data_IF_157660030683
#
_entry.id   IF_157660030683
#
_cell.length_a   1.000
_cell.length_b   1.000
_cell.length_c   1.000
_cell.angle_alpha   90.00
_cell.angle_beta   90.00
_cell.angle_gamma   90.00
#
_symmetry.space_group_name_H-M   'P 1'
#
loop_
_entity.id
_entity.type
_entity.pdbx_description
1 polymer ?
#
# COMPACT_ATOMS: atom_id res chain seq x y z
N UNK A 1 20.02 37.19 49.18
CA UNK A 1 18.84 36.80 49.28
C UNK A 1 18.07 37.33 48.79
N UNK A 2 17.36 36.53 47.60
CA UNK A 2 16.17 37.77 46.58
C UNK A 2 14.74 37.52 47.09
N UNK A 3 14.31 38.30 48.02
CA UNK A 3 13.07 37.85 48.45
C UNK A 3 11.94 37.73 47.61
N UNK A 4 11.53 36.34 47.20
CA UNK A 4 10.22 35.72 46.37
C UNK A 4 9.14 36.47 46.29
N UNK A 5 8.19 37.42 45.48
CA UNK A 5 6.69 37.54 45.68
C UNK A 5 6.00 37.11 45.27
N UNK A 6 5.29 37.06 46.24
CA UNK A 6 4.22 35.89 46.57
C UNK A 6 3.09 37.11 46.19
N UNK A 7 1.80 36.16 44.90
CA UNK A 7 0.68 37.41 44.49
C UNK A 7 -0.20 36.88 44.78
N UNK A 8 -0.96 36.97 45.66
CA UNK A 8 -2.22 36.23 46.40
C UNK A 8 -3.51 36.45 45.06
N UNK A 9 -4.85 35.53 46.03
CA UNK A 9 -6.11 35.88 44.98
C UNK A 9 -6.33 37.10 44.91
N UNK A 10 -7.09 37.26 43.86
CA UNK A 10 -7.29 37.94 42.71
C UNK A 10 -7.15 39.08 42.13
N UNK A 11 -5.37 38.93 41.56
CA UNK A 11 -4.30 39.97 40.93
C UNK A 11 -4.83 39.27 39.84
N UNK A 12 -5.58 40.34 38.74
CA UNK A 12 -5.42 40.07 36.83
C UNK A 12 -4.04 40.48 36.86
N UNK A 13 -3.47 39.71 35.93
CA UNK A 13 -1.90 40.14 35.18
C UNK A 13 -2.19 40.29 33.11
N UNK A 14 -1.98 41.51 33.39
CA UNK A 14 -2.08 42.46 32.13
C UNK A 14 -1.08 42.08 30.85
N UNK A 15 -1.11 42.29 30.11
CA UNK A 15 -0.20 42.19 28.70
C UNK A 15 1.01 43.06 29.11
N UNK A 16 2.03 41.86 28.62
CA UNK A 16 3.47 42.75 28.88
C UNK A 16 4.52 42.46 30.47
N UNK A 17 4.05 41.76 30.89
CA UNK A 17 4.48 41.01 32.46
C UNK A 17 5.56 39.77 32.28
N UNK A 18 6.65 39.42 32.27
CA UNK A 18 7.71 38.56 32.68
C UNK A 18 7.88 37.92 33.83
N UNK A 19 7.11 36.95 33.67
CA UNK A 19 7.33 35.95 35.37
C UNK A 19 8.94 35.25 35.55
N UNK A 20 9.49 35.59 36.43
CA UNK A 20 10.89 35.08 36.58
C UNK A 20 10.87 34.07 37.56
N UNK A 21 12.35 33.38 37.59
CA UNK A 21 12.32 32.12 38.80
C UNK A 21 11.98 32.84 40.40
N UNK A 22 11.59 32.01 40.89
CA UNK A 22 10.89 32.41 42.35
C UNK A 22 9.44 33.14 42.67
N UNK A 23 8.85 32.86 41.52
CA UNK A 23 7.53 33.16 41.52
C UNK A 23 6.66 32.36 41.93
N UNK A 24 5.84 32.15 42.92
CA UNK A 24 4.55 31.16 43.08
C UNK A 24 3.05 31.38 42.91
N UNK A 25 2.41 30.96 42.09
CA UNK A 25 1.34 31.27 41.89
C UNK A 25 0.06 30.56 42.57
N UNK A 26 -1.04 30.75 42.98
CA UNK A 26 -2.03 30.35 44.19
C UNK A 26 -3.02 30.08 43.19
N UNK A 27 -4.02 28.97 43.76
CA UNK A 27 -5.01 29.05 43.04
C UNK A 27 -6.06 30.03 42.76
N UNK A 28 -6.69 30.57 41.48
CA UNK A 28 -7.77 31.34 41.12
C UNK A 28 -6.88 32.52 40.40
N UNK A 29 -5.50 32.58 39.59
CA UNK A 29 -5.03 33.21 38.91
C UNK A 29 -5.08 32.59 37.56
N UNK A 30 -5.96 33.80 36.71
CA UNK A 30 -5.89 33.49 35.23
C UNK A 30 -5.34 34.19 34.17
N UNK A 31 -4.17 33.15 33.58
CA UNK A 31 -3.34 33.75 32.24
C UNK A 31 -3.80 34.20 31.03
N UNK A 32 -3.76 35.52 30.73
CA UNK A 32 -4.55 35.71 28.95
C UNK A 32 -3.52 35.59 28.33
N UNK A 33 -3.79 35.66 27.04
CA UNK A 33 -2.89 35.42 25.71
C UNK A 33 -1.28 36.44 25.94
N UNK A 34 -0.04 35.99 25.50
CA UNK A 34 0.82 36.90 25.58
C UNK A 34 2.21 36.37 26.49
N UNK A 35 1.44 35.33 27.52
CA UNK A 35 2.64 34.62 28.74
C UNK A 35 3.36 33.57 28.25
N UNK A 36 4.75 33.74 28.12
CA UNK A 36 5.47 32.59 27.85
C UNK A 36 5.95 31.89 29.36
N UNK A 37 5.93 30.92 29.55
CA UNK A 37 6.18 29.91 30.59
C UNK A 37 7.53 29.13 30.15
N UNK A 38 8.46 29.41 30.41
CA UNK A 38 9.96 28.41 30.65
C UNK A 38 10.06 27.10 31.33
N UNK A 39 10.63 26.14 30.58
CA UNK A 39 11.21 24.87 31.22
C UNK A 39 10.75 24.60 32.41
N UNK A 40 9.77 23.98 32.96
CA UNK A 40 10.05 23.57 34.35
C UNK A 40 9.06 23.68 35.30
N UNK A 41 7.77 23.93 35.24
CA UNK A 41 6.69 24.38 35.89
C UNK A 41 5.62 23.46 36.04
N UNK A 42 5.64 22.97 37.35
CA UNK A 42 4.46 21.93 37.10
C UNK A 42 3.19 22.70 38.17
N UNK A 43 2.23 22.39 36.55
CA UNK A 43 1.01 23.08 37.58
C UNK A 43 0.49 22.17 37.70
N UNK A 44 -0.77 22.54 39.24
CA UNK A 44 -2.09 21.97 39.94
C UNK A 44 -3.11 21.53 39.37
N UNK A 45 -3.58 21.13 39.75
CA UNK A 45 -4.77 20.82 38.68
C UNK A 45 -6.01 22.46 38.42
N UNK A 46 -6.14 22.57 37.35
CA UNK A 46 -7.31 23.63 36.89
C UNK A 46 -6.86 24.72 36.06
N UNK A 47 -5.25 24.37 35.43
CA UNK A 47 -4.45 25.18 34.36
C UNK A 47 -5.47 24.90 33.04
N UNK A 48 -6.75 25.46 32.57
CA UNK A 48 -7.04 25.17 31.04
C UNK A 48 -5.97 26.18 30.22
N UNK A 49 -4.64 25.31 29.65
CA UNK A 49 -4.18 25.99 28.71
C UNK A 49 -5.80 26.41 27.61
N UNK A 50 -6.06 27.75 27.13
CA UNK A 50 -6.33 28.03 25.70
C UNK A 50 -5.56 27.87 24.39
N UNK A 51 -5.60 26.15 24.26
CA UNK A 51 -5.39 25.64 22.78
C UNK A 51 -6.33 26.04 21.81
N UNK A 52 -7.35 27.01 22.18
CA UNK A 52 -8.99 26.59 21.10
C UNK A 52 -8.50 28.01 20.14
N UNK A 53 -7.74 27.59 19.40
CA UNK A 53 -7.86 28.22 17.73
C UNK A 53 -7.00 27.91 16.18
N UNK A 54 -5.73 27.55 17.40
CA UNK A 54 -5.34 26.90 15.70
C UNK A 54 -4.62 25.61 15.94
N UNK A 55 -5.36 25.19 16.80
CA UNK A 55 -5.38 23.66 16.67
C UNK A 55 -6.37 22.80 15.83
N UNK A 56 -7.73 23.19 15.74
CA UNK A 56 -8.71 22.67 15.10
C UNK A 56 -8.09 22.66 13.30
N UNK A 57 -7.63 23.18 12.75
CA UNK A 57 -7.03 23.36 10.67
C UNK A 57 -5.91 22.23 11.18
N UNK A 58 -5.44 22.29 12.22
CA UNK A 58 -3.88 21.38 12.80
C UNK A 58 -4.29 19.72 12.62
N UNK A 59 -5.39 19.85 13.47
CA UNK A 59 -5.96 18.26 13.97
C UNK A 59 -6.72 18.09 12.62
N UNK A 60 -7.47 18.94 11.91
CA UNK A 60 -8.37 18.23 10.67
C UNK A 60 -7.30 17.81 9.23
N UNK A 61 -5.96 18.49 9.38
CA UNK A 61 -5.26 18.05 8.21
C UNK A 61 -4.17 16.97 8.94
N UNK A 62 -3.96 16.51 9.97
CA UNK A 62 -3.43 15.78 10.92
C UNK A 62 -4.45 14.61 10.49
N UNK A 63 -5.74 14.80 10.41
CA UNK A 63 -6.63 13.80 10.16
C UNK A 63 -6.70 12.88 8.79
N UNK A 64 -6.98 14.15 7.95
CA UNK A 64 -6.66 14.09 6.39
C UNK A 64 -5.70 13.11 6.65
N UNK A 65 -4.54 13.08 6.67
CA UNK A 65 -3.20 12.47 6.19
C UNK A 65 -2.73 11.09 6.98
N UNK A 66 -3.94 11.29 7.76
CA UNK A 66 -4.29 10.14 8.63
C UNK A 66 -4.83 8.84 7.95
N UNK A 67 -6.20 9.39 7.02
CA UNK A 67 -7.05 8.52 6.09
C UNK A 67 -5.87 8.48 4.62
N UNK A 68 -5.24 9.14 4.11
CA UNK A 68 -4.24 9.17 3.04
C UNK A 68 -3.50 7.99 3.74
N UNK A 69 -3.07 8.19 4.70
CA UNK A 69 -2.03 7.35 4.72
C UNK A 69 -2.42 5.51 4.86
N UNK A 70 -3.64 5.51 5.61
CA UNK A 70 -4.62 4.19 5.65
C UNK A 70 -4.87 3.71 3.80
N UNK A 71 -5.09 3.92 2.75
CA UNK A 71 -4.88 4.26 1.42
C UNK A 71 -3.78 3.51 0.83
N UNK A 72 -2.65 3.45 1.62
CA UNK A 72 -1.21 3.32 1.07
C UNK A 72 -1.14 3.44 -0.03
N UNK A 73 -1.19 4.83 -0.42
CA UNK A 73 -1.08 5.47 -2.37
C UNK A 73 -0.45 4.74 -2.84
N UNK A 74 1.20 4.89 -2.09
CA UNK A 74 2.49 4.04 -2.74
C UNK A 74 2.43 3.07 -3.59
N UNK A 75 1.46 2.08 -2.89
CA UNK A 75 1.28 0.59 -3.15
C UNK A 75 0.34 0.89 -4.76
N UNK A 76 -0.18 1.93 -4.52
CA UNK A 76 -1.50 2.11 -5.62
C UNK A 76 -0.46 2.83 -6.84
N UNK A 77 0.31 3.24 -6.78
CA UNK A 77 1.47 3.73 -8.03
C UNK A 77 1.83 2.81 -8.94
N UNK A 78 2.09 1.61 -8.13
CA UNK A 78 3.07 0.36 -8.58
C UNK A 78 1.80 -0.45 -9.34
N UNK A 79 0.52 -0.23 -9.40
CA UNK A 79 -0.77 -0.90 -10.06
C UNK A 79 -0.89 0.53 -11.25
N UNK A 80 -0.32 1.40 -11.17
CA UNK A 80 -0.51 2.35 -12.91
C UNK A 80 0.20 1.39 -13.47
N UNK A 81 1.78 1.05 -13.36
CA UNK A 81 2.42 0.20 -14.04
C UNK A 81 1.78 -0.52 -14.90
N UNK A 82 0.90 -1.38 -14.53
CA UNK A 82 0.17 -3.03 -15.21
C UNK A 82 -1.19 -2.29 -16.02
N UNK A 83 -1.93 -1.34 -15.30
CA UNK A 83 -3.30 -0.36 -15.34
C UNK A 83 -3.12 0.19 -16.89
N UNK A 84 -2.04 0.81 -17.34
CA UNK A 84 -2.19 1.63 -18.28
C UNK A 84 -1.60 1.11 -19.34
N UNK A 85 -0.80 0.28 -19.70
CA UNK A 85 -0.79 -0.46 -20.53
C UNK A 85 -1.72 -1.77 -21.29
N UNK A 86 -2.22 -1.88 -20.48
CA UNK A 86 -3.35 -3.12 -20.20
C UNK A 86 -4.28 -2.20 -20.87
N UNK A 87 -4.98 -1.03 -20.55
CA UNK A 87 -5.83 -0.52 -21.04
C UNK A 87 -5.29 0.16 -22.70
N UNK A 88 -4.14 0.66 -23.20
CA UNK A 88 -3.40 0.63 -24.52
C UNK A 88 -3.60 -0.31 -25.27
N UNK A 89 -3.34 -1.45 -24.65
CA UNK A 89 -3.37 -2.94 -25.45
C UNK A 89 -4.94 -3.57 -26.11
N UNK A 90 -5.70 -3.04 -25.46
CA UNK A 90 -6.91 -2.90 -24.93
C UNK A 90 -7.52 -2.23 -26.37
N UNK A 91 -6.94 -1.29 -26.56
CA UNK A 91 -7.38 -0.16 -27.36
C UNK A 91 -6.76 -0.28 -29.06
N UNK A 92 -5.90 -1.18 -28.43
CA UNK A 92 -4.80 -1.01 -30.01
C UNK A 92 -4.20 0.31 -29.85
N UNK A 93 -4.05 1.23 -29.34
CA UNK A 93 -3.62 2.72 -29.08
C UNK A 93 -3.84 3.52 -27.85
N UNK A 94 -3.87 4.62 -27.66
CA UNK A 94 -3.67 5.51 -26.60
C UNK A 94 -5.59 5.73 -26.19
N UNK A 95 -6.05 5.51 -24.66
CA UNK A 95 -6.99 6.01 -24.85
C UNK A 95 -7.44 7.14 -24.39
N UNK A 96 -8.59 7.58 -24.32
CA UNK A 96 -9.32 8.95 -24.05
C UNK A 96 -8.15 9.35 -23.04
N UNK A 97 -7.32 10.48 -22.64
CA UNK A 97 -6.85 10.56 -21.49
C UNK A 97 -7.88 11.22 -20.40
N UNK A 98 -9.15 11.46 -20.50
CA UNK A 98 -10.18 11.61 -19.40
C UNK A 98 -10.44 9.80 -18.82
N UNK A 99 -10.73 8.81 -19.92
CA UNK A 99 -10.80 7.43 -19.26
C UNK A 99 -9.81 6.74 -18.56
N UNK A 100 -8.66 6.96 -18.92
CA UNK A 100 -7.70 6.73 -18.05
C UNK A 100 -7.60 7.36 -16.84
N UNK A 101 -7.84 8.87 -16.41
CA UNK A 101 -7.61 9.44 -15.53
C UNK A 101 -9.09 9.08 -14.58
N UNK A 102 -9.99 8.91 -15.09
CA UNK A 102 -11.01 8.54 -14.40
C UNK A 102 -10.76 6.83 -13.58
N UNK A 103 -10.27 6.03 -14.77
CA UNK A 103 -9.76 4.64 -14.03
C UNK A 103 -8.69 4.94 -13.13
N UNK A 104 -7.91 5.72 -12.96
CA UNK A 104 -6.68 5.60 -12.42
C UNK A 104 -7.44 6.18 -10.13
N UNK A 105 -8.22 7.23 -10.98
CA UNK A 105 -8.90 7.56 -9.23
C UNK A 105 -9.70 7.08 -8.96
N UNK A 106 -10.72 6.02 -9.70
CA UNK A 106 -11.85 5.02 -9.38
C UNK A 106 -10.52 3.79 -8.63
N UNK A 107 -9.89 3.03 -9.44
CA UNK A 107 -9.31 2.19 -8.76
C UNK A 107 -8.29 2.50 -7.56
N UNK A 108 -7.24 3.66 -7.72
CA UNK A 108 -6.89 4.29 -6.31
C UNK A 108 -8.09 4.15 -5.67
N UNK A 109 -9.26 4.24 -5.54
CA UNK A 109 -9.63 4.10 -4.35
C UNK A 109 -10.81 2.85 -4.07
N UNK A 110 -10.42 2.17 -4.78
CA UNK A 110 -10.95 0.64 -4.75
C UNK A 110 -9.72 -0.22 -4.01
N UNK A 111 -8.40 0.37 -4.20
CA UNK A 111 -7.43 -0.13 -3.56
C UNK A 111 -7.27 0.51 -2.22
N UNK A 112 -7.50 1.81 -2.24
CA UNK A 112 -7.43 2.72 -0.98
C UNK A 112 -8.25 2.00 0.01
N UNK A 113 -9.75 1.51 -0.79
CA UNK A 113 -10.76 0.78 0.24
C UNK A 113 -10.34 -0.39 1.04
N UNK A 114 -9.94 -1.47 -0.09
CA UNK A 114 -9.40 -2.85 0.31
C UNK A 114 -8.17 -2.43 1.35
N UNK A 115 -6.92 -1.05 0.97
CA UNK A 115 -6.48 -1.46 2.34
C UNK A 115 -6.51 -0.71 3.22
N UNK A 116 -7.21 0.24 3.53
CA UNK A 116 -7.71 0.70 4.87
C UNK A 116 -8.50 -0.99 5.62
N UNK A 117 -9.17 -1.53 5.21
CA UNK A 117 -10.20 -2.46 5.71
C UNK A 117 -8.89 -3.48 6.23
N UNK A 118 -8.25 -3.62 5.31
CA UNK A 118 -7.44 -5.03 6.19
C UNK A 118 -6.30 -4.19 7.06
N UNK A 119 -6.16 -2.89 7.06
CA UNK A 119 -5.61 -2.44 8.24
C UNK A 119 -6.25 -2.04 9.64
N UNK A 120 -7.71 -2.06 9.15
CA UNK A 120 -9.16 -2.33 10.29
C UNK A 120 -8.84 -4.08 10.80
N UNK A 121 -8.93 -4.65 10.21
CA UNK A 121 -8.68 -6.01 9.92
C UNK A 121 -7.35 -6.55 11.19
N UNK A 122 -6.38 -6.03 10.29
CA UNK A 122 -4.93 -6.69 11.07
C UNK A 122 -4.56 -5.74 12.30
N UNK A 123 -5.17 -4.76 12.67
CA UNK A 123 -5.46 -3.57 13.79
C UNK A 123 -4.34 -4.64 14.63
N UNK A 124 -4.68 -5.38 15.51
CA UNK A 124 -3.94 -7.01 16.27
C UNK A 124 -2.17 -6.98 15.69
N UNK A 125 -2.11 -7.86 15.07
CA UNK A 125 -1.06 -8.06 14.13
C UNK A 125 0.05 -7.02 13.68
N UNK A 126 -0.36 -5.67 13.83
CA UNK A 126 0.32 -4.34 12.77
C UNK A 126 1.01 -3.45 14.20
N UNK A 127 0.25 -3.97 15.61
CA UNK A 127 1.23 -3.91 16.66
C UNK A 127 2.63 -4.49 16.90
N UNK A 128 2.23 -5.99 16.75
CA UNK A 128 3.72 -6.60 17.46
C UNK A 128 5.06 -6.33 15.97
N UNK A 129 4.51 -5.78 14.88
CA UNK A 129 5.37 -5.86 14.27
C UNK A 129 5.93 -4.39 13.82
N UNK A 130 7.52 -4.29 14.04
CA UNK A 130 8.32 -3.18 14.01
C UNK A 130 8.28 -2.19 12.99
N UNK A 131 7.70 -2.07 11.40
CA UNK A 131 7.19 -1.90 10.27
C UNK A 131 5.85 -0.98 10.80
N UNK A 132 5.20 -1.73 11.39
CA UNK A 132 3.87 -1.21 10.84
C UNK A 132 2.88 -0.91 12.08
N UNK A 133 4.13 -0.79 13.65
CA UNK A 133 3.56 -0.30 14.82
C UNK A 133 3.18 1.14 14.41
N UNK A 134 3.23 2.15 13.57
CA UNK A 134 3.39 3.48 13.55
C UNK A 134 2.21 3.80 13.01
N UNK A 135 1.96 2.48 12.12
CA UNK A 135 0.11 3.33 11.53
C UNK A 135 -0.67 3.66 12.28
N UNK A 136 -0.97 4.50 11.41
CA UNK A 136 -2.61 5.87 12.07
C UNK A 136 -3.80 4.90 13.13
N UNK A 137 -3.95 3.93 12.35
CA UNK A 137 -5.01 2.94 13.40
C UNK A 137 -4.01 2.39 15.07
N UNK A 138 -2.81 1.89 14.72
CA UNK A 138 -1.80 1.87 15.88
C UNK A 138 -2.15 2.91 17.26
N UNK A 139 -1.90 4.34 16.18
CA UNK A 139 -1.59 5.18 17.01
C UNK A 139 -3.20 6.20 17.70
N UNK A 140 -4.06 5.25 17.65
CA UNK A 140 -5.50 5.89 17.94
C UNK A 140 -5.44 7.53 17.29
N UNK A 141 -5.30 7.32 16.20
CA UNK A 141 -5.21 8.91 15.68
C UNK A 141 -6.43 9.26 14.43
N UNK A 142 -7.07 7.74 14.55
CA UNK A 142 -8.53 7.28 13.74
C UNK A 142 -8.46 5.93 14.87
N UNK A 143 -9.97 6.04 14.75
CA UNK A 143 -10.86 4.95 15.72
C UNK A 143 -10.89 4.41 14.70
N UNK A 144 -10.83 2.58 14.89
CA UNK A 144 -11.14 2.06 14.27
C UNK A 144 -12.77 1.75 13.62
N UNK A 145 -13.67 2.41 14.37
CA UNK A 145 -14.81 2.66 13.82
C UNK A 145 -14.97 3.34 12.15
N UNK A 146 -13.95 4.36 12.48
CA UNK A 146 -13.78 5.28 11.63
C UNK A 146 -13.22 5.12 9.87
N UNK A 147 -12.27 4.12 10.41
CA UNK A 147 -11.53 3.12 9.40
C UNK A 147 -12.22 2.62 8.27
N UNK A 148 -13.23 1.48 9.28
CA UNK A 148 -14.11 1.00 8.46
C UNK A 148 -14.82 1.46 7.83
N UNK A 149 -15.74 2.59 8.49
CA UNK A 149 -16.59 4.13 7.26
C UNK A 149 -15.71 4.10 6.49
N UNK A 150 -14.78 4.96 6.67
CA UNK A 150 -13.97 5.11 5.56
C UNK A 150 -13.70 4.05 5.01
N UNK A 151 -13.22 2.92 4.59
CA UNK A 151 -12.98 2.11 3.63
C UNK A 151 -14.53 1.44 3.03
N UNK A 152 -15.53 1.77 3.38
CA UNK A 152 -16.77 1.65 2.97
C UNK A 152 -16.82 2.29 1.93
N UNK A 153 -17.13 3.59 2.39
CA UNK A 153 -17.51 5.08 1.35
C UNK A 153 -16.70 5.50 0.62
N UNK A 154 -15.18 4.82 0.67
CA UNK A 154 -14.20 4.87 -0.24
C UNK A 154 -14.23 3.57 -1.54
N UNK A 155 -15.02 2.72 -1.16
CA UNK A 155 -15.00 1.56 -1.85
C UNK A 155 -16.59 2.17 -3.17
N UNK A 156 -17.35 2.66 -2.02
CA UNK A 156 -19.12 3.00 -2.81
C UNK A 156 -18.42 3.86 -3.85
N UNK A 157 -17.51 5.02 -3.01
CA UNK A 157 -17.34 5.87 -4.42
C UNK A 157 -17.03 5.77 -5.45
N UNK A 158 -16.01 4.73 -5.76
CA UNK A 158 -15.17 3.66 -6.47
C UNK A 158 -15.69 3.13 -7.66
N UNK A 159 -16.82 2.34 -6.62
CA UNK A 159 -17.86 1.98 -7.56
C UNK A 159 -18.79 2.85 -8.34
N UNK A 160 -19.02 3.81 -7.46
CA UNK A 160 -19.92 4.83 -8.07
C UNK A 160 -19.18 5.34 -9.58
N UNK A 161 -18.02 5.81 -9.44
CA UNK A 161 -16.67 6.32 -10.33
C UNK A 161 -17.21 5.27 -11.54
N UNK A 162 -16.67 4.24 -11.39
CA UNK A 162 -16.80 3.32 -12.33
C UNK A 162 -17.58 2.85 -13.04
N UNK A 163 -18.74 2.59 -12.11
CA UNK A 163 -20.20 2.48 -12.47
C UNK A 163 -21.09 3.56 -13.55
N UNK A 164 -20.39 4.55 -12.77
CA UNK A 164 -21.39 6.18 -13.88
C UNK A 164 -19.92 6.66 -14.56
N UNK A 165 -19.09 6.57 -14.78
CA UNK A 165 -18.06 7.19 -15.61
C UNK A 165 -17.23 6.43 -16.78
N UNK A 166 -17.30 4.73 -16.38
CA UNK A 166 -16.22 4.54 -17.00
C UNK A 166 -17.34 2.74 -17.43
N UNK A 167 -17.67 2.06 -16.84
CA UNK A 167 -18.84 0.97 -16.92
C UNK A 167 -19.45 0.30 -16.06
N UNK A 168 -20.29 -0.19 -15.63
CA UNK A 168 -20.28 -1.40 -14.79
C UNK A 168 -19.20 -2.75 -14.95
N UNK A 169 -19.28 -3.19 -15.87
CA UNK A 169 -18.17 -4.54 -15.46
C UNK A 169 -16.85 -4.24 -14.90
N UNK A 170 -16.37 -2.97 -15.15
CA UNK A 170 -15.20 -2.73 -14.44
C UNK A 170 -15.50 -2.02 -13.04
N UNK A 171 -16.22 -1.98 -12.34
CA UNK A 171 -17.11 -1.31 -11.21
C UNK A 171 -17.16 -3.29 -10.21
N UNK A 172 -17.51 -3.92 -10.79
CA UNK A 172 -18.17 -4.84 -10.25
C UNK A 172 -16.51 -5.79 -10.39
N UNK A 173 -15.92 -5.86 -11.25
CA UNK A 173 -14.66 -6.32 -11.16
C UNK A 173 -13.63 -5.36 -9.69
N UNK A 174 -13.62 -4.22 -9.85
CA UNK A 174 -13.00 -3.57 -8.84
C UNK A 174 -13.87 -3.93 -7.14
N UNK A 175 -14.98 -4.28 -7.26
CA UNK A 175 -15.90 -4.56 -6.21
C UNK A 175 -15.50 -6.18 -6.08
N UNK A 176 -15.18 -6.71 -6.83
CA UNK A 176 -14.44 -8.13 -6.69
C UNK A 176 -12.84 -8.70 -6.13
N UNK A 177 -12.52 -7.32 -6.72
CA UNK A 177 -10.87 -7.52 -6.24
C UNK A 177 -10.86 -6.92 -4.60
N UNK A 178 -11.75 -5.80 -4.23
CA UNK A 178 -11.99 -5.51 -2.51
C UNK A 178 -12.91 -7.05 -1.75
N UNK A 179 -13.63 -7.81 -2.21
CA UNK A 179 -14.04 -8.56 -1.45
C UNK A 179 -13.26 -9.77 -1.36
N UNK A 180 -12.34 -9.98 -2.85
CA UNK A 180 -11.28 -11.21 -2.77
C UNK A 180 -10.06 -10.57 -1.76
N UNK A 181 -9.66 -9.28 -1.96
CA UNK A 181 -8.43 -9.13 -1.28
C UNK A 181 -8.97 -8.93 0.54
N UNK A 182 -10.17 -8.68 0.78
CA UNK A 182 -10.90 -8.84 2.96
C UNK A 182 -11.04 -10.09 2.85
N UNK A 183 -11.73 -10.77 2.55
CA UNK A 183 -12.42 -11.86 2.49
C UNK A 183 -11.57 -13.07 2.77
N UNK A 184 -11.19 -13.49 1.00
CA UNK A 184 -10.41 -14.86 0.51
C UNK A 184 -8.98 -14.80 1.56
N UNK A 185 -8.35 -13.13 0.65
CA UNK A 185 -6.66 -12.92 1.28
C UNK A 185 -6.70 -12.46 2.94
N UNK A 186 -7.11 -11.03 3.53
CA UNK A 186 -7.00 -10.97 4.77
C UNK A 186 -7.58 -11.97 6.07
N UNK A 187 -9.09 -12.01 5.66
CA UNK A 187 -9.63 -12.91 6.78
C UNK A 187 -9.39 -14.78 7.00
N UNK A 188 -9.65 -14.97 5.49
CA UNK A 188 -9.12 -16.47 4.86
C UNK A 188 -8.27 -16.91 4.78
N UNK A 189 -6.78 -16.39 4.00
CA UNK A 189 -5.87 -17.16 3.86
C UNK A 189 -4.18 -17.14 4.35
N UNK A 190 -4.46 -15.31 4.87
CA UNK A 190 -3.57 -14.82 5.28
C UNK A 190 -2.52 -15.13 6.77
N UNK A 191 -3.16 -15.21 7.46
CA UNK A 191 -3.27 -16.47 8.70
C UNK A 191 -3.14 -17.49 8.95
N UNK A 192 -3.40 -18.52 7.47
CA UNK A 192 -4.10 -19.98 7.94
C UNK A 192 -2.71 -20.80 6.94
N UNK A 193 -2.69 -19.97 6.06
CA UNK A 193 -1.69 -20.99 4.93
C UNK A 193 -0.60 -20.36 4.56
N UNK A 194 0.52 -21.27 3.96
CA UNK A 194 2.29 -20.68 3.31
C UNK A 194 1.73 -20.34 1.93
N UNK A 195 0.28 -20.53 1.44
CA UNK A 195 0.12 -19.84 -0.23
C UNK A 195 -0.62 -18.80 -0.22
N UNK A 196 -0.88 -18.03 1.25
CA UNK A 196 -1.22 -16.88 1.57
C UNK A 196 -1.27 -15.91 0.44
N UNK A 197 0.02 -15.19 0.07
CA UNK A 197 0.33 -14.32 -0.93
C UNK A 197 0.10 -14.93 -2.45
N UNK A 198 0.45 -16.32 -2.79
CA UNK A 198 0.05 -16.83 -3.89
C UNK A 198 -1.40 -16.52 -4.76
N UNK A 199 -2.22 -17.16 -3.66
CA UNK A 199 -3.76 -17.53 -3.80
C UNK A 199 -4.17 -15.29 -3.42
N UNK A 200 -3.73 -15.06 -2.68
CA UNK A 200 -4.13 -13.37 -2.04
C UNK A 200 -3.80 -12.38 -3.34
N UNK A 201 -2.54 -12.47 -3.92
CA UNK A 201 -2.21 -11.97 -4.74
C UNK A 201 -3.02 -11.78 -5.98
N UNK A 202 -3.65 -12.52 -6.37
CA UNK A 202 -4.71 -12.34 -7.40
C UNK A 202 -6.01 -11.38 -7.07
N UNK A 203 -5.93 -10.87 -6.07
CA UNK A 203 -6.27 -9.31 -6.21
C UNK A 203 -5.38 -8.30 -6.62
N UNK A 204 -3.93 -8.36 -6.42
CA UNK A 204 -3.33 -7.14 -6.94
C UNK A 204 -2.99 -7.72 -8.06
N UNK A 205 -3.64 -8.65 -8.86
CA UNK A 205 -3.70 -8.76 -10.75
C UNK A 205 -4.85 -7.98 -11.20
N UNK A 206 -6.06 -7.62 -10.75
CA UNK A 206 -7.29 -7.13 -10.91
C UNK A 206 -7.14 -5.77 -11.61
N UNK A 207 -6.03 -4.83 -11.43
CA UNK A 207 -6.06 -3.69 -12.02
C UNK A 207 -5.74 -3.98 -13.61
N UNK A 208 -5.39 -5.05 -13.96
CA UNK A 208 -5.27 -5.13 -15.17
C UNK A 208 -6.28 -5.34 -15.64
N UNK A 209 -7.09 -6.29 -15.34
CA UNK A 209 -8.67 -6.51 -15.85
C UNK A 209 -9.66 -5.57 -16.10
N UNK A 210 -9.67 -4.91 -14.79
CA UNK A 210 -10.47 -3.47 -14.70
C UNK A 210 -9.74 -2.57 -15.90
N UNK A 211 -8.68 -2.08 -16.19
CA UNK A 211 -8.04 -1.60 -17.06
C UNK A 211 -8.09 -1.69 -18.45
N UNK A 212 -8.59 -2.87 -19.04
CA UNK A 212 -8.76 -3.87 -20.05
C UNK A 212 -10.39 -3.65 -20.30
N UNK A 213 -10.95 -3.99 -18.89
CA UNK A 213 -12.83 -3.67 -19.29
C UNK A 213 -13.06 -2.26 -19.39
N UNK A 214 -12.50 -1.55 -18.62
CA UNK A 214 -12.64 0.15 -18.71
C UNK A 214 -12.31 0.62 -20.12
N UNK A 215 -11.90 -0.28 -20.87
CA UNK A 215 -11.72 0.46 -22.40
C UNK A 215 -12.91 -0.96 -23.54
N UNK A 216 -12.67 -1.94 -23.35
CA UNK A 216 -13.65 -3.09 -23.67
C UNK A 216 -15.02 -2.77 -23.49
N UNK A 217 -15.43 -3.07 -22.15
CA UNK A 217 -16.24 -3.39 -21.52
C UNK A 217 -16.74 -4.73 -21.55
N UNK A 218 -15.98 -5.64 -22.08
CA UNK A 218 -15.60 -7.23 -21.76
C UNK A 218 -14.20 -7.56 -21.31
N UNK A 219 -14.40 -9.08 -21.06
CA UNK A 219 -12.69 -9.80 -20.89
C UNK A 219 -12.53 -10.00 -21.89
N UNK A 220 -11.03 -10.19 -22.22
CA UNK A 220 -10.50 -11.05 -23.37
C UNK A 220 -9.77 -12.06 -22.80
N UNK A 221 -9.52 -12.81 -23.52
CA UNK A 221 -8.00 -14.10 -23.35
C UNK A 221 -6.41 -13.21 -23.37
N UNK A 222 -6.40 -12.03 -23.73
CA UNK A 222 -5.45 -11.11 -23.54
C UNK A 222 -5.70 -10.50 -22.11
N UNK A 223 -6.53 -10.09 -21.43
CA UNK A 223 -6.74 -9.56 -20.19
C UNK A 223 -5.91 -10.54 -19.52
N UNK A 224 -6.78 -11.85 -19.53
CA UNK A 224 -6.28 -13.24 -18.96
C UNK A 224 -5.03 -13.17 -18.56
N UNK A 225 -4.69 -13.26 -19.69
CA UNK A 225 -2.81 -13.73 -19.53
C UNK A 225 -2.24 -12.20 -18.49
N UNK A 226 -2.69 -11.05 -19.31
CA UNK A 226 -1.87 -10.05 -18.89
C UNK A 226 -1.94 -10.51 -17.11
N UNK A 227 -3.66 -10.45 -16.44
CA UNK A 227 -3.36 -10.88 -15.15
C UNK A 227 -2.95 -12.13 -14.61
N UNK A 228 -2.53 -13.38 -15.64
CA UNK A 228 -1.73 -14.29 -15.15
C UNK A 228 -0.13 -14.02 -15.40
N UNK A 229 0.21 -13.30 -16.21
CA UNK A 229 1.42 -12.56 -15.61
C UNK A 229 2.22 -12.03 -14.35
N UNK A 230 0.71 -11.53 -13.79
CA UNK A 230 1.40 -10.26 -12.89
C UNK A 230 0.83 -11.61 -11.58
N UNK A 231 0.06 -12.32 -11.77
CA UNK A 231 -0.19 -13.56 -11.12
C UNK A 231 1.01 -14.39 -10.84
N UNK A 232 1.89 -14.95 -11.80
CA UNK A 232 2.75 -15.70 -11.75
C UNK A 232 4.05 -14.87 -11.34
N UNK A 233 3.75 -13.24 -11.24
CA UNK A 233 4.97 -13.03 -11.49
C UNK A 233 4.84 -12.44 -9.50
N UNK A 234 3.94 -12.48 -8.77
CA UNK A 234 3.68 -12.02 -7.41
C UNK A 234 4.77 -13.31 -6.80
N UNK A 235 4.66 -14.55 -6.52
CA UNK A 235 5.09 -15.47 -5.70
C UNK A 235 6.97 -15.07 -6.10
N UNK A 236 7.61 -14.70 -7.14
CA UNK A 236 9.24 -14.35 -6.83
C UNK A 236 9.52 -13.32 -6.57
N UNK A 237 8.30 -12.16 -6.96
CA UNK A 237 8.76 -10.78 -6.01
C UNK A 237 8.57 -10.94 -4.24
N UNK A 238 6.93 -11.36 -3.83
CA UNK A 238 6.79 -11.50 -2.74
C UNK A 238 7.71 -12.24 -1.85
N UNK A 239 8.19 -13.57 -1.97
CA UNK A 239 9.09 -14.43 -1.66
C UNK A 239 10.08 -14.02 -1.26
N UNK A 240 10.82 -12.94 -2.30
CA UNK A 240 12.22 -12.76 -2.11
C UNK A 240 11.83 -11.49 -1.07
N UNK A 241 11.22 -10.73 -1.07
CA UNK A 241 10.77 -9.34 -0.06
C UNK A 241 10.58 -10.19 1.15
N UNK A 242 9.58 -11.70 1.63
CA UNK A 242 9.60 -12.43 2.27
C UNK A 242 10.90 -13.44 3.02
N UNK A 243 11.89 -13.97 2.04
CA UNK A 243 13.03 -14.16 2.99
C UNK A 243 13.88 -12.93 3.73
N UNK A 244 13.96 -11.32 3.13
CA UNK A 244 14.34 -10.47 3.70
C UNK A 244 13.62 -10.41 5.74
N UNK A 245 12.31 -10.35 5.54
CA UNK A 245 11.49 -10.23 6.40
C UNK A 245 10.91 -11.39 6.93
N UNK A 246 11.49 -12.83 7.05
CA UNK A 246 11.35 -13.66 7.82
C UNK A 246 11.00 -13.80 9.43
N UNK A 247 12.03 -13.06 10.23
CA UNK A 247 11.69 -12.83 11.46
C UNK A 247 10.53 -11.92 11.87
N UNK A 248 9.98 -10.90 11.19
CA UNK A 248 8.92 -9.95 11.18
C UNK A 248 8.04 -10.93 11.21
N UNK A 249 7.79 -11.50 10.32
CA UNK A 249 6.39 -12.92 9.88
C UNK A 249 5.90 -13.35 10.41
N UNK A 250 7.24 -14.38 11.29
CA UNK A 250 6.99 -15.29 12.10
C UNK A 250 7.07 -14.86 13.60
N UNK A 251 7.17 -13.34 13.58
CA UNK A 251 6.79 -12.68 15.45
C UNK A 251 5.50 -12.55 15.49
N UNK A 252 4.84 -11.97 14.14
CA UNK A 252 3.73 -11.91 13.51
C UNK A 252 2.51 -12.84 13.79
N UNK A 253 3.20 -14.23 14.22
CA UNK A 253 2.18 -15.71 13.70
C UNK A 253 1.91 -15.61 12.05
N UNK A 254 2.00 -15.10 11.19
CA UNK A 254 2.25 -15.11 9.67
C UNK A 254 2.98 -16.11 9.29
N UNK A 255 1.97 -17.57 8.99
CA UNK A 255 2.90 -18.60 8.18
C UNK A 255 3.67 -18.39 7.13
N UNK A 256 4.24 -17.74 6.47
CA UNK A 256 4.51 -17.07 5.06
C UNK A 256 5.75 -18.12 4.86
N UNK A 257 5.55 -18.68 3.49
CA UNK A 257 6.22 -19.90 2.91
C UNK A 257 7.93 -19.47 3.42
N UNK A 258 8.57 -18.57 3.24
CA UNK A 258 9.86 -18.51 3.84
C UNK A 258 10.21 -18.93 6.12
N UNK A 259 9.07 -18.70 6.24
CA UNK A 259 8.71 -18.79 7.57
C UNK A 259 8.98 -20.22 7.81
N UNK A 260 8.29 -20.92 7.07
CA UNK A 260 7.80 -22.38 6.99
C UNK A 260 8.35 -23.26 6.86
N UNK A 261 8.93 -22.83 5.48
CA UNK A 261 10.08 -24.56 4.70
C UNK A 261 11.63 -23.70 4.76
N UNK A 262 12.05 -24.41 4.25
CA UNK A 262 13.70 -24.49 3.93
C UNK A 262 13.97 -23.22 2.86
N UNK A 263 15.38 -22.39 2.69
CA UNK A 263 15.67 -21.75 1.74
C UNK A 263 15.64 -21.91 0.57
N UNK A 264 15.88 -23.42 0.31
CA UNK A 264 15.90 -24.23 -0.93
C UNK A 264 14.89 -24.41 -1.11
N UNK A 265 13.72 -24.65 -0.38
CA UNK A 265 12.51 -25.07 -1.24
C UNK A 265 11.74 -23.26 -1.96
N UNK A 266 12.05 -22.43 -0.97
CA UNK A 266 11.25 -21.30 -1.60
C UNK A 266 11.98 -20.72 -2.69
N UNK A 267 13.27 -21.01 -3.00
CA UNK A 267 13.99 -20.71 -3.92
C UNK A 267 13.47 -21.81 -5.19
N UNK A 268 13.57 -22.91 -4.91
CA UNK A 268 13.28 -23.80 -6.09
C UNK A 268 11.26 -23.31 -6.73
N UNK A 269 10.91 -22.98 -5.68
CA UNK A 269 9.36 -22.54 -6.04
C UNK A 269 9.42 -21.16 -6.58
N UNK A 270 10.15 -20.37 -6.45
CA UNK A 270 10.69 -19.09 -7.19
C UNK A 270 10.99 -19.06 -8.84
N UNK A 271 12.73 -20.25 -8.42
CA UNK A 271 12.70 -20.72 -9.63
C UNK A 271 11.19 -21.24 -10.84
N UNK A 272 10.40 -22.45 -10.00
CA UNK A 272 9.45 -22.98 -10.83
C UNK A 272 8.01 -21.55 -11.56
N UNK A 273 7.92 -20.47 -10.45
CA UNK A 273 7.00 -19.49 -10.86
C UNK A 273 7.60 -18.95 -12.17
N UNK A 274 9.01 -18.61 -11.59
CA UNK A 274 9.69 -17.62 -12.74
C UNK A 274 9.46 -18.40 -14.28
N UNK A 275 10.07 -19.63 -14.09
CA UNK A 275 9.49 -20.33 -15.90
C UNK A 275 8.26 -20.14 -16.31
N UNK A 276 7.16 -20.43 -15.74
CA UNK A 276 5.56 -20.27 -15.78
C UNK A 276 5.17 -18.85 -16.00
N UNK A 277 5.53 -17.28 -15.44
CA UNK A 277 5.77 -16.23 -15.57
C UNK A 277 6.49 -16.15 -17.56
N UNK A 278 7.52 -16.82 -17.79
CA UNK A 278 8.54 -16.16 -18.44
C UNK A 278 7.42 -16.35 -19.65
N UNK A 279 6.86 -18.10 -19.34
CA UNK A 279 5.97 -18.86 -20.73
C UNK A 279 4.71 -18.03 -20.72
N UNK A 280 4.08 -17.38 -19.63
CA UNK A 280 2.84 -16.90 -20.24
C UNK A 280 3.16 -15.43 -20.53
N UNK A 281 4.28 -14.28 -20.50
CA UNK A 281 4.64 -13.72 -21.22
C UNK A 281 4.53 -13.97 -22.33
N UNK A 282 5.50 -15.03 -22.73
CA UNK A 282 5.74 -15.26 -24.44
C UNK A 282 3.97 -15.92 -25.08
N UNK A 283 3.31 -16.20 -23.95
CA UNK A 283 1.80 -16.99 -24.74
C UNK A 283 0.99 -15.71 -24.85
N UNK A 284 1.19 -14.54 -24.21
CA UNK A 284 0.68 -13.46 -24.72
C UNK A 284 0.96 -12.92 -26.58
N UNK A 285 2.30 -13.25 -26.87
CA UNK A 285 2.55 -13.03 -28.45
C UNK A 285 1.34 -13.25 -29.49
N UNK A 286 0.57 -14.89 -29.44
CA UNK A 286 -0.22 -15.56 -30.70
C UNK A 286 -1.36 -14.78 -30.00
N UNK A 287 -1.81 -14.17 -28.61
CA UNK A 287 -3.32 -14.27 -28.34
C UNK A 287 -4.05 -12.88 -28.46
N UNK A 288 -2.58 -11.52 -28.17
CA UNK A 288 -2.94 -10.37 -28.43
C UNK A 288 -2.27 -9.40 -29.57
N UNK A 289 -1.52 -10.44 -30.53
CA UNK A 289 -0.70 -10.26 -31.56
C UNK A 289 -0.13 -8.77 -31.38
N UNK A 290 0.99 -8.76 -30.27
CA UNK A 290 1.75 -7.86 -29.93
C UNK A 290 2.81 -7.40 -30.94
N UNK A 291 3.06 -8.19 -31.85
CA UNK A 291 4.22 -8.14 -32.83
C UNK A 291 5.77 -8.38 -32.44
N UNK A 292 6.55 -7.99 -33.16
CA UNK A 292 8.11 -8.68 -33.22
C UNK A 292 9.02 -7.49 -32.22
N UNK A 293 8.56 -6.58 -31.51
CA UNK A 293 9.02 -5.71 -30.61
C UNK A 293 8.83 -6.28 -29.40
N UNK A 294 7.34 -6.36 -28.61
CA UNK A 294 7.05 -7.47 -27.41
C UNK A 294 8.21 -8.52 -27.10
N UNK A 295 7.84 -9.49 -28.07
CA UNK A 295 8.68 -10.94 -28.13
C UNK A 295 9.93 -10.88 -28.42
N UNK A 296 10.70 -10.01 -29.22
CA UNK A 296 12.27 -9.67 -28.36
C UNK A 296 12.07 -9.29 -26.97
N UNK A 297 11.54 -8.38 -26.66
CA UNK A 297 11.65 -7.48 -25.04
C UNK A 297 11.18 -8.71 -24.08
N UNK A 298 10.23 -9.37 -24.27
CA UNK A 298 9.83 -10.81 -23.30
C UNK A 298 10.73 -12.04 -23.72
N UNK A 299 11.30 -11.69 -24.45
CA UNK A 299 12.52 -13.33 -24.08
C UNK A 299 13.93 -12.85 -23.82
N UNK A 300 14.57 -11.33 -23.60
CA UNK A 300 15.20 -10.82 -23.28
C UNK A 300 14.91 -10.89 -21.53
N UNK A 301 14.17 -10.02 -21.56
CA UNK A 301 13.95 -9.44 -19.81
C UNK A 301 13.31 -10.87 -19.40
N UNK A 302 12.99 -12.04 -20.03
CA UNK A 302 12.74 -13.50 -19.29
C UNK A 302 13.98 -14.19 -18.93
N UNK A 303 14.82 -14.12 -20.15
CA UNK A 303 16.15 -15.10 -19.62
C UNK A 303 16.74 -14.52 -19.00
N UNK A 304 17.15 -13.30 -18.50
CA UNK A 304 17.55 -12.74 -17.64
C UNK A 304 17.10 -12.59 -16.32
N UNK A 305 15.76 -12.81 -16.00
CA UNK A 305 14.90 -13.16 -14.88
C UNK A 305 15.14 -14.18 -14.84
N UNK A 306 14.91 -15.15 -15.41
CA UNK A 306 15.29 -16.80 -15.22
C UNK A 306 17.11 -17.08 -14.89
N UNK A 307 18.03 -16.21 -15.23
CA UNK A 307 18.94 -16.88 -14.91
C UNK A 307 19.35 -15.78 -13.47
N UNK A 308 18.63 -15.41 -13.01
CA UNK A 308 18.77 -14.00 -11.36
C UNK A 308 18.24 -15.34 -10.38
N UNK A 309 16.87 -15.90 -10.97
CA UNK A 309 16.28 -16.91 -10.61
C UNK A 309 16.71 -18.46 -9.86
N UNK A 310 18.12 -18.33 -10.92
CA UNK A 310 19.42 -19.41 -10.75
C UNK A 310 20.38 -18.62 -10.10
N UNK A 311 20.43 -17.84 -10.15
CA UNK A 311 21.60 -17.31 -9.23
C UNK A 311 21.26 -17.33 -7.46
N UNK A 312 20.08 -16.78 -7.24
CA UNK A 312 19.27 -17.50 -5.75
C UNK A 312 19.35 -18.69 -5.63
N UNK A 313 19.19 -19.69 -6.20
CA UNK A 313 19.60 -20.83 -5.97
C UNK A 313 20.30 -21.41 -6.25
N UNK A 314 21.15 -21.45 -7.04
CA UNK A 314 22.73 -21.85 -6.38
C UNK A 314 23.31 -20.89 -5.23
N UNK A 315 23.29 -19.75 -5.01
CA UNK A 315 23.79 -19.20 -3.86
C UNK A 315 23.26 -19.96 -2.29
N UNK A 316 21.77 -20.16 -2.67
CA UNK A 316 21.65 -20.79 -0.93
C UNK A 316 22.41 -22.38 -1.25
N UNK A 317 22.34 -23.24 -2.13
CA UNK A 317 22.70 -24.24 -2.08
C UNK A 317 24.47 -24.07 -2.05
N UNK A 318 24.70 -23.01 -2.01
CA UNK A 318 26.39 -22.75 -2.02
C UNK A 318 26.45 -22.45 -0.41
N UNK A 319 25.51 -22.02 0.32
CA UNK A 319 25.48 -21.49 1.72
C UNK A 319 25.28 -19.87 2.00
N UNK A 320 26.09 -19.54 0.84
CA UNK A 320 25.88 -18.42 0.80
C UNK A 320 24.60 -17.48 1.11
N UNK A 321 24.53 -15.68 0.90
CA UNK A 321 23.83 -14.29 0.86
C UNK A 321 23.00 -15.38 -0.29
N UNK A 322 21.60 -15.68 0.09
CA UNK A 322 20.84 -15.84 -1.41
C UNK A 322 20.64 -14.01 -1.92
N UNK A 323 21.00 -12.77 -1.57
CA UNK A 323 20.88 -11.92 -1.98
C UNK A 323 19.51 -11.82 -2.61
N UNK A 324 18.08 -11.70 -1.61
CA UNK A 324 17.15 -12.03 -1.67
C UNK A 324 16.60 -10.50 -2.34
N UNK A 325 17.04 -9.17 -1.87
CA UNK A 325 16.99 -7.79 -2.50
C UNK A 325 17.19 -7.52 -3.53
N UNK A 326 18.38 -8.55 -4.11
CA UNK A 326 18.63 -8.07 -5.81
C UNK A 326 17.58 -8.54 -6.66
N UNK A 327 16.82 -9.61 -6.15
CA UNK A 327 15.57 -10.30 -7.29
C UNK A 327 14.80 -10.13 -6.59
N UNK A 328 13.84 -9.32 -5.92
CA UNK A 328 13.01 -8.47 -5.48
C UNK A 328 12.81 -7.24 -6.34
N UNK A 329 14.17 -6.95 -6.63
CA UNK A 329 14.01 -5.70 -7.31
C UNK A 329 14.05 -5.61 -8.87
N UNK A 330 15.04 -6.88 -8.81
CA UNK A 330 14.80 -7.47 -10.86
C UNK A 330 13.41 -7.46 -11.15
N UNK A 331 12.83 -8.34 -9.98
CA UNK A 331 11.30 -8.71 -10.46
C UNK A 331 10.37 -7.20 -10.79
N UNK A 332 10.76 -6.05 -10.14
CA UNK A 332 9.98 -4.94 -10.37
C UNK A 332 10.63 -4.74 -12.23
N UNK A 333 11.95 -4.28 -12.23
CA UNK A 333 12.34 -4.27 -13.11
C UNK A 333 11.52 -5.02 -14.71
N UNK A 334 12.06 -6.32 -14.07
CA UNK A 334 11.37 -7.39 -15.28
C UNK A 334 9.80 -7.04 -15.58
N UNK A 335 8.68 -6.90 -14.67
CA UNK A 335 7.66 -6.54 -15.14
C UNK A 335 7.24 -4.96 -15.44
N UNK A 336 8.33 -4.27 -15.24
CA UNK A 336 8.09 -2.77 -15.64
C UNK A 336 8.58 -3.07 -17.18
N UNK A 337 9.74 -3.29 -17.35
CA UNK A 337 10.21 -3.48 -19.14
C UNK A 337 9.26 -4.13 -19.98
N UNK A 338 8.40 -5.30 -19.66
CA UNK A 338 7.74 -5.88 -19.89
C UNK A 338 6.59 -5.29 -20.14
N UNK A 339 6.03 -4.42 -19.59
CA UNK A 339 4.25 -3.80 -19.28
C UNK A 339 5.03 -2.58 -20.45
N UNK A 340 5.94 -2.00 -20.30
CA UNK A 340 6.44 -0.88 -21.11
C UNK A 340 6.30 -1.18 -22.35
N UNK A 341 6.91 -2.42 -22.72
CA UNK A 341 7.03 -3.17 -24.43
C UNK A 341 5.52 -3.27 -24.82
N UNK A 342 4.55 -3.75 -23.63
CA UNK A 342 3.28 -3.70 -24.04
C UNK A 342 2.83 -2.15 -24.52
N UNK A 343 2.63 -1.44 -24.05
CA UNK A 343 2.48 0.26 -23.92
C UNK A 343 3.17 0.29 -25.10
N UNK A 344 3.99 0.14 -25.63
CA UNK A 344 4.78 0.86 -27.04
C UNK A 344 4.41 0.08 -28.13
N UNK A 345 4.39 -1.15 -27.85
CA UNK A 345 3.83 -1.76 -28.73
C UNK A 345 2.04 -1.67 -29.17
N UNK A 346 1.57 -1.38 -27.87
CA UNK A 346 0.20 -1.28 -28.56
C UNK A 346 0.13 0.26 -29.40
N UNK A 347 1.26 1.32 -29.75
CA UNK A 347 1.44 2.52 -29.94
C UNK A 347 2.06 2.39 -31.62
N UNK A 348 2.27 1.21 -32.46
CA UNK A 348 3.30 1.25 -33.13
C UNK A 348 1.99 -0.07 -34.15
#
# INVERSE_FOLDING_TARGET
>A
MSNGVAVSNGVAVSNGVAVSNGVAVSNGVAVSNGVAVAPGLAGSNGVAGGEAATGGFAALTAKAKAYVALMKLRVVELLLVTTVPAMMLARDGMPSLWLIAVTLVAGTLAAGSANTINCYVDRDIDQVMGRTRRRPLVRATVTPTEALVFGILTGIASTLLFGLLVNWPSALLADGAIAFYVFVYTLGLKRRTPSNIVIGGAAGCFPVLIGWSAVTGTLSWSAVLLFAIVFFWTPPHFWALAMKFRDDYAAAGIPMLPVVASAETVTRRILGYSYVMVATSLALVPVAHTGPLYLVVALLVGVWFITEAHRIVRRVRAGDDPRAMHLFHMSITYLTLLFAAIAVTALI
#
